data_IF_387545395113
#
_entry.id   IF_387545395113
#
_cell.length_a   1.000
_cell.length_b   1.000
_cell.length_c   1.000
_cell.angle_alpha   90.00
_cell.angle_beta   90.00
_cell.angle_gamma   90.00
#
_symmetry.space_group_name_H-M   'P 1'
#
loop_
_entity.id
_entity.type
_entity.pdbx_description
1 polymer ?
#
# COMPACT_ATOMS: atom_id res chain seq x y z
N UNK A 1 -63.15 3.87 45.23
CA UNK A 1 -62.69 2.93 44.71
C UNK A 1 -62.15 3.08 42.72
N UNK A 2 -63.33 3.56 42.15
CA UNK A 2 -63.46 3.81 40.44
C UNK A 2 -62.20 4.54 40.01
N UNK A 3 -61.89 5.71 41.08
CA UNK A 3 -61.53 6.82 40.69
C UNK A 3 -59.60 6.42 40.47
N UNK A 4 -59.16 5.70 41.43
CA UNK A 4 -57.81 5.43 42.04
C UNK A 4 -57.81 3.99 41.10
N UNK A 5 -58.27 2.96 40.10
CA UNK A 5 -58.29 2.08 39.46
C UNK A 5 -57.65 3.03 37.71
N UNK A 6 -58.89 3.89 37.47
CA UNK A 6 -58.19 4.70 36.30
C UNK A 6 -57.28 5.43 36.61
N UNK A 7 -56.74 6.10 37.15
CA UNK A 7 -54.93 6.71 37.77
C UNK A 7 -54.06 5.92 37.05
N UNK A 8 -53.89 4.69 38.07
CA UNK A 8 -53.16 3.61 37.62
C UNK A 8 -52.93 3.32 36.33
N UNK A 9 -54.16 2.81 35.42
CA UNK A 9 -54.53 2.47 33.85
C UNK A 9 -53.78 3.56 33.41
N UNK A 10 -54.29 4.83 33.61
CA UNK A 10 -53.64 6.07 32.54
C UNK A 10 -52.24 6.12 32.86
N UNK A 11 -51.59 5.81 34.04
CA UNK A 11 -50.17 5.91 34.49
C UNK A 11 -49.43 4.85 33.36
N UNK A 12 -50.16 3.59 34.03
CA UNK A 12 -49.54 2.18 32.90
C UNK A 12 -49.79 2.03 31.47
N UNK A 13 -50.63 3.01 31.03
CA UNK A 13 -50.60 2.90 29.54
C UNK A 13 -49.59 4.26 28.91
N UNK A 14 -49.21 5.48 29.76
CA UNK A 14 -48.39 6.33 29.36
C UNK A 14 -46.75 6.36 29.28
N UNK A 15 -46.52 4.78 30.52
CA UNK A 15 -45.02 4.22 30.58
C UNK A 15 -45.29 2.95 28.98
N UNK A 16 -46.26 2.30 29.31
CA UNK A 16 -45.75 1.70 27.63
C UNK A 16 -46.05 2.48 26.71
N UNK A 17 -46.52 4.06 26.24
CA UNK A 17 -46.57 4.41 25.44
C UNK A 17 -45.27 5.12 25.60
N UNK A 18 -44.62 5.30 26.23
CA UNK A 18 -42.89 5.70 26.77
C UNK A 18 -42.15 5.08 25.83
N UNK A 19 -42.09 3.65 26.77
CA UNK A 19 -41.43 2.37 26.17
C UNK A 19 -41.13 1.78 25.03
N UNK A 20 -42.73 1.64 24.32
CA UNK A 20 -42.70 2.19 22.82
C UNK A 20 -41.86 2.62 21.93
N UNK A 21 -42.34 4.18 22.44
CA UNK A 21 -41.18 5.15 21.74
C UNK A 21 -39.84 5.03 21.64
N UNK A 22 -39.34 4.60 22.87
CA UNK A 22 -38.06 4.42 22.84
C UNK A 22 -37.70 3.15 22.24
N UNK A 23 -38.18 2.33 22.11
CA UNK A 23 -38.26 0.89 21.41
C UNK A 23 -37.90 1.28 19.84
N UNK A 24 -38.87 2.45 19.42
CA UNK A 24 -39.00 2.55 17.83
C UNK A 24 -37.77 2.89 17.92
N UNK A 25 -37.09 4.63 18.54
CA UNK A 25 -36.80 4.92 18.71
C UNK A 25 -35.20 4.50 18.45
N UNK A 26 -35.06 3.44 19.48
CA UNK A 26 -33.79 2.67 19.35
C UNK A 26 -33.31 1.84 18.32
N UNK A 27 -34.60 1.36 17.84
CA UNK A 27 -34.53 0.37 16.57
C UNK A 27 -33.99 1.35 15.20
N UNK A 28 -34.79 2.92 15.42
CA UNK A 28 -34.85 3.63 14.01
C UNK A 28 -33.08 4.24 14.15
N UNK A 29 -32.55 4.07 15.59
CA UNK A 29 -30.74 4.46 15.40
C UNK A 29 -29.93 3.47 15.39
N UNK A 30 -30.70 2.47 14.80
CA UNK A 30 -29.51 0.96 14.15
C UNK A 30 -29.73 0.87 12.69
N UNK A 31 -30.34 1.14 11.78
CA UNK A 31 -29.67 1.34 10.46
C UNK A 31 -28.31 2.33 10.86
N UNK A 32 -27.57 1.76 10.98
CA UNK A 32 -26.05 2.53 10.46
C UNK A 32 -26.63 3.25 9.05
N UNK A 33 -26.46 4.32 8.48
CA UNK A 33 -26.60 4.80 7.17
C UNK A 33 -25.25 3.87 6.47
N UNK A 34 -25.20 3.32 5.00
CA UNK A 34 -24.90 2.43 4.16
C UNK A 34 -23.35 3.39 4.43
N UNK A 35 -22.13 2.97 5.22
CA UNK A 35 -21.04 3.88 5.20
C UNK A 35 -20.49 3.70 3.45
N UNK A 36 -20.30 4.77 3.28
CA UNK A 36 -19.36 4.59 1.78
C UNK A 36 -18.45 4.47 2.21
N UNK A 37 -18.35 3.07 1.39
CA UNK A 37 -17.19 2.22 1.51
C UNK A 37 -16.40 2.61 0.55
N UNK A 38 -14.83 3.53 0.68
CA UNK A 38 -14.06 3.53 -0.34
C UNK A 38 -13.21 3.01 -0.68
N UNK A 39 -13.35 2.37 -1.81
CA UNK A 39 -12.26 1.55 -2.38
C UNK A 39 -10.74 2.42 -2.55
N UNK A 40 -9.44 1.64 -2.33
CA UNK A 40 -8.08 2.28 -2.36
C UNK A 40 -7.89 1.55 -3.44
N UNK A 41 -6.86 2.01 -4.36
CA UNK A 41 -6.30 1.11 -5.68
C UNK A 41 -5.21 1.13 -5.44
N UNK A 42 -4.61 -0.13 -4.86
CA UNK A 42 -2.99 -0.09 -4.51
C UNK A 42 -2.56 -0.95 -5.46
N UNK A 43 -1.39 0.06 -6.10
CA UNK A 43 -0.41 -0.73 -7.36
C UNK A 43 1.03 -1.67 -6.68
N UNK A 44 1.17 -2.51 -7.26
CA UNK A 44 2.20 -3.29 -6.53
C UNK A 44 3.21 -4.01 -7.90
N UNK A 45 4.27 -4.49 -7.77
CA UNK A 45 4.84 -5.46 -8.37
C UNK A 45 5.48 -7.01 -7.70
N UNK A 46 5.67 -7.70 -8.15
CA UNK A 46 5.52 -9.22 -7.54
C UNK A 46 6.99 -9.34 -6.38
N UNK A 47 7.13 -8.39 -5.67
CA UNK A 47 8.67 -8.71 -5.07
C UNK A 47 8.40 -8.30 -3.61
N UNK A 48 9.43 -8.46 -2.92
CA UNK A 48 9.14 -8.55 -0.70
C UNK A 48 8.80 -6.99 -0.58
N UNK A 49 8.73 -5.90 -1.32
CA UNK A 49 8.78 -4.63 -0.86
C UNK A 49 7.13 -4.69 -0.94
N UNK A 50 6.43 -5.23 -2.16
CA UNK A 50 5.11 -5.18 -1.40
C UNK A 50 4.32 -6.47 -0.31
N UNK A 51 5.09 -6.96 0.45
CA UNK A 51 4.26 -7.69 1.46
C UNK A 51 3.61 -6.62 2.49
N UNK A 52 4.19 -5.22 2.67
CA UNK A 52 3.55 -4.45 3.50
C UNK A 52 2.07 -4.22 3.24
N UNK A 53 1.84 -4.20 2.15
CA UNK A 53 0.26 -4.15 1.29
C UNK A 53 -0.49 -4.90 1.64
N UNK A 54 0.14 -6.59 1.39
CA UNK A 54 -0.46 -7.83 1.37
C UNK A 54 -0.89 -7.74 3.09
N UNK A 55 -0.04 -7.64 3.71
CA UNK A 55 -0.22 -7.88 5.49
C UNK A 55 -1.52 -6.67 5.66
N UNK A 56 -1.45 -5.49 4.90
CA UNK A 56 -2.65 -4.52 5.45
C UNK A 56 -3.44 -4.58 5.17
N UNK A 57 -4.02 -5.71 3.41
CA UNK A 57 -5.09 -6.22 3.43
C UNK A 57 -5.90 -7.21 4.42
N UNK A 58 -4.71 -8.18 4.36
CA UNK A 58 -5.09 -8.92 5.42
C UNK A 58 -6.04 -8.57 6.81
N UNK A 59 -5.40 -6.99 7.14
CA UNK A 59 -5.86 -6.93 8.42
C UNK A 59 -7.11 -5.87 8.20
N UNK A 60 -7.67 -5.80 6.83
CA UNK A 60 -9.23 -4.98 6.73
C UNK A 60 -9.68 -5.31 7.22
N UNK A 61 -10.53 -4.57 8.08
CA UNK A 61 -11.97 -4.89 8.59
C UNK A 61 -12.93 -4.95 8.29
N UNK A 62 -13.69 -6.20 7.71
CA UNK A 62 -14.98 -6.34 6.95
C UNK A 62 -16.07 -5.05 6.88
N UNK A 63 -15.90 -4.52 8.56
CA UNK A 63 -16.87 -3.39 8.17
C UNK A 63 -15.76 -2.14 8.28
N UNK A 64 -15.08 -2.23 7.89
CA UNK A 64 -14.28 -0.87 8.18
C UNK A 64 -14.67 0.30 6.41
N UNK A 65 -14.39 1.27 7.07
CA UNK A 65 -14.89 2.63 5.89
C UNK A 65 -13.99 2.33 4.59
N UNK A 66 -13.14 1.99 4.54
CA UNK A 66 -11.79 1.57 3.36
C UNK A 66 -12.08 -0.24 3.26
N UNK A 67 -12.13 -0.15 1.56
CA UNK A 67 -11.14 -1.45 1.00
C UNK A 67 -10.06 -1.22 0.13
N UNK A 68 -9.73 -2.21 0.63
CA UNK A 68 -8.10 -2.15 0.04
C UNK A 68 -8.33 -3.06 -1.27
N UNK A 69 -7.88 -2.64 -2.42
CA UNK A 69 -7.59 -3.55 -4.03
C UNK A 69 -6.25 -3.45 -4.62
N UNK A 70 -5.34 -4.66 -4.61
CA UNK A 70 -4.26 -4.81 -4.92
C UNK A 70 -4.33 -4.81 -5.95
N UNK A 71 -3.37 -4.38 -6.99
CA UNK A 71 -3.49 -4.12 -8.52
C UNK A 71 -1.98 -4.34 -9.39
N UNK A 72 -1.65 -5.73 -9.82
CA UNK A 72 -0.26 -6.13 -9.83
C UNK A 72 -0.13 -5.53 -11.35
N UNK A 73 0.91 -5.44 -11.45
CA UNK A 73 1.92 -4.50 -12.91
C UNK A 73 2.71 -5.38 -12.94
N UNK A 74 3.26 -5.87 -14.30
CA UNK A 74 4.48 -6.18 -14.88
C UNK A 74 5.60 -5.35 -14.78
N UNK A 75 5.97 -3.87 -14.76
CA UNK A 75 6.95 -3.52 -14.55
C UNK A 75 7.22 -2.02 -13.78
N UNK A 76 8.12 -1.75 -13.77
CA UNK A 76 7.99 -0.22 -13.34
C UNK A 76 7.50 0.87 -14.20
N UNK A 77 7.78 1.05 -14.96
CA UNK A 77 6.95 1.85 -16.27
C UNK A 77 5.54 1.82 -16.33
N UNK A 78 5.24 0.71 -16.17
CA UNK A 78 3.64 0.75 -16.41
C UNK A 78 2.92 1.15 -14.72
N UNK A 79 3.87 0.91 -13.63
CA UNK A 79 3.19 1.03 -12.16
C UNK A 79 3.01 2.47 -12.54
N UNK A 80 4.08 3.21 -12.65
CA UNK A 80 4.72 4.38 -12.58
C UNK A 80 3.37 5.35 -13.84
N UNK A 81 2.90 4.52 -14.62
CA UNK A 81 2.24 5.56 -15.58
C UNK A 81 0.84 5.43 -14.82
N UNK A 82 0.44 4.00 -14.21
CA UNK A 82 -1.14 3.92 -13.25
C UNK A 82 -0.66 4.83 -12.12
N UNK A 83 0.49 5.10 -11.60
CA UNK A 83 0.32 5.98 -10.53
C UNK A 83 0.28 7.46 -10.88
N UNK A 84 0.81 8.14 -11.87
CA UNK A 84 1.14 9.30 -12.02
C UNK A 84 -0.13 10.12 -13.07
N UNK A 85 -1.03 8.62 -13.50
CA UNK A 85 -2.07 9.15 -14.67
C UNK A 85 -3.24 9.15 -13.21
N UNK A 86 -3.04 8.24 -11.89
CA UNK A 86 -4.32 8.30 -11.37
C UNK A 86 -5.33 7.09 -11.36
N UNK A 87 -4.64 6.57 -12.24
CA UNK A 87 -5.54 4.80 -12.86
C UNK A 87 -5.71 3.70 -11.47
N UNK A 88 -4.67 4.30 -10.19
CA UNK A 88 -4.53 3.85 -8.75
C UNK A 88 -3.92 4.93 -8.05
N UNK A 89 -4.69 4.95 -6.42
CA UNK A 89 -4.97 5.74 -5.68
C UNK A 89 -3.10 5.84 -4.69
N UNK A 90 -2.40 4.62 -5.34
CA UNK A 90 -1.19 4.37 -4.42
C UNK A 90 -0.17 3.09 -4.95
N UNK A 91 0.92 3.40 -4.61
CA UNK A 91 1.83 2.58 -5.11
C UNK A 91 2.89 2.13 -4.15
N UNK A 92 3.31 0.83 -3.84
CA UNK A 92 4.63 -0.11 -3.46
C UNK A 92 5.43 0.16 -4.82
N UNK A 93 6.90 1.38 -4.43
CA UNK A 93 7.24 1.72 -5.30
C UNK A 93 8.72 1.88 -5.12
N UNK A 94 9.90 1.61 -5.85
CA UNK A 94 10.74 2.24 -5.41
C UNK A 94 10.58 3.82 -5.37
N UNK A 95 11.90 4.64 -4.34
CA UNK A 95 11.82 5.75 -3.55
C UNK A 95 12.32 6.79 -5.12
N UNK A 96 13.59 6.59 -5.93
CA UNK A 96 13.87 7.12 -6.94
C UNK A 96 12.96 7.30 -7.81
N UNK A 97 11.92 6.55 -7.89
CA UNK A 97 11.09 6.53 -9.22
C UNK A 97 10.04 7.49 -8.58
N UNK A 98 9.71 7.88 -7.19
CA UNK A 98 8.42 8.60 -7.02
C UNK A 98 9.42 10.19 -7.10
N UNK A 99 11.01 9.83 -6.29
CA UNK A 99 11.05 11.42 -6.64
C UNK A 99 11.36 12.00 -7.73
N UNK A 100 11.81 11.16 -8.67
CA UNK A 100 11.77 11.63 -10.39
C UNK A 100 10.46 11.90 -10.59
N UNK A 101 9.43 11.12 -10.35
CA UNK A 101 8.21 11.82 -11.08
C UNK A 101 7.57 12.99 -10.24
N UNK A 102 7.85 13.46 -8.99
CA UNK A 102 7.86 14.64 -8.32
C UNK A 102 8.74 15.64 -8.91
N UNK A 103 9.82 15.37 -9.18
CA UNK A 103 10.69 16.31 -9.89
C UNK A 103 9.61 17.01 -11.17
N UNK A 104 9.22 16.18 -12.10
CA UNK A 104 8.61 15.52 -13.29
C UNK A 104 6.78 16.33 -12.48
N UNK A 105 6.60 17.48 -12.16
CA UNK A 105 5.79 17.78 -11.48
C UNK A 105 4.06 17.02 -11.14
N UNK A 106 4.21 15.76 -10.80
CA UNK A 106 3.54 15.08 -10.03
C UNK A 106 3.04 15.24 -8.72
N UNK A 107 2.35 15.17 -8.48
CA UNK A 107 1.84 15.61 -6.67
C UNK A 107 1.74 14.02 -6.29
N UNK A 108 2.50 13.78 -5.95
CA UNK A 108 2.78 12.64 -5.06
C UNK A 108 3.63 12.80 -3.78
N UNK A 109 2.78 12.35 -3.07
CA UNK A 109 3.23 12.11 -1.26
C UNK A 109 3.69 10.66 -0.92
N UNK A 110 4.92 10.70 -0.14
CA UNK A 110 5.09 9.47 0.69
C UNK A 110 4.25 9.02 1.89
N UNK A 111 3.51 7.78 1.68
CA UNK A 111 2.32 7.66 2.60
C UNK A 111 3.07 7.13 3.93
N UNK A 112 4.34 6.09 3.75
CA UNK A 112 4.97 5.35 4.55
C UNK A 112 6.18 4.71 3.68
N UNK A 113 7.06 4.52 4.54
CA UNK A 113 8.47 3.80 3.97
C UNK A 113 7.83 1.94 4.55
N UNK A 114 8.00 1.62 3.53
CA UNK A 114 7.59 -0.50 3.25
C UNK A 114 9.26 -1.32 4.18
N UNK A 115 10.09 -0.41 3.96
CA UNK A 115 11.11 -1.30 4.54
C UNK A 115 12.43 -0.08 4.59
N UNK A 116 13.29 -0.40 5.42
CA UNK A 116 14.61 -0.06 5.81
C UNK A 116 15.85 -0.94 4.96
N UNK A 117 17.50 -0.65 4.32
CA UNK A 117 18.32 -1.41 4.30
C UNK A 117 17.36 -2.19 3.50
N UNK A 118 18.48 -3.96 3.00
CA UNK A 118 18.07 -4.86 3.07
C UNK A 118 18.66 -5.27 1.27
N UNK A 119 19.38 -4.27 0.54
CA UNK A 119 19.85 -4.96 -0.98
C UNK A 119 20.76 -5.80 -0.90
N UNK A 120 21.09 -6.96 -0.97
CA UNK A 120 21.91 -7.59 -1.32
C UNK A 120 22.42 -8.09 -2.81
N UNK A 121 23.80 -7.66 -3.27
CA UNK A 121 23.85 -8.63 -4.71
C UNK A 121 24.46 -10.05 -4.48
N UNK A 122 23.67 -10.85 -5.44
CA UNK A 122 23.86 -12.73 -5.51
C UNK A 122 24.84 -12.70 -6.49
N UNK A 123 25.70 -13.81 -6.57
CA UNK A 123 26.49 -13.75 -7.54
C UNK A 123 26.57 -15.56 -7.70
N UNK A 124 26.85 -16.42 -8.52
CA UNK A 124 27.36 -17.42 -8.65
C UNK A 124 28.54 -17.82 -7.73
N UNK A 125 29.24 -18.77 -7.42
CA UNK A 125 29.76 -19.41 -6.38
C UNK A 125 31.94 -18.85 -7.30
N UNK A 126 31.44 -18.72 -8.05
CA UNK A 126 32.80 -18.36 -9.05
C UNK A 126 33.93 -16.61 -8.74
N UNK A 127 32.02 -16.18 -8.65
CA UNK A 127 32.35 -14.75 -8.17
C UNK A 127 32.69 -14.51 -6.31
N UNK A 128 33.85 -14.40 -6.01
CA UNK A 128 34.01 -14.22 -4.54
C UNK A 128 34.75 -12.40 -4.36
N UNK A 129 34.91 -12.24 -5.62
CA UNK A 129 35.05 -10.38 -5.56
C UNK A 129 34.72 -9.80 -6.59
N UNK A 130 34.61 -8.37 -5.69
CA UNK A 130 33.69 -7.35 -6.88
C UNK A 130 34.83 -7.40 -8.23
N UNK A 131 35.91 -8.06 -8.46
CA UNK A 131 37.17 -7.38 -9.48
C UNK A 131 36.88 -9.10 -10.21
N UNK A 132 36.09 -9.79 -9.75
CA UNK A 132 35.44 -10.53 -10.75
C UNK A 132 34.76 -10.42 -11.27
N UNK A 133 33.40 -9.44 -11.14
CA UNK A 133 32.42 -8.96 -12.27
C UNK A 133 32.88 -8.70 -13.38
N UNK A 134 34.06 -8.10 -13.53
CA UNK A 134 34.65 -7.65 -14.77
C UNK A 134 34.39 -8.56 -15.83
N UNK A 135 33.90 -8.28 -17.23
CA UNK A 135 33.30 -8.49 -18.31
C UNK A 135 31.78 -9.43 -18.10
N UNK A 136 31.64 -9.83 -16.83
CA UNK A 136 30.39 -10.38 -16.66
C UNK A 136 28.86 -9.66 -16.77
N UNK A 137 27.71 -10.09 -16.67
CA UNK A 137 26.59 -9.52 -16.62
C UNK A 137 25.81 -9.45 -15.28
N UNK A 138 25.12 -8.25 -15.22
CA UNK A 138 25.20 -7.50 -13.65
C UNK A 138 23.90 -7.41 -14.34
N UNK A 139 22.44 -7.82 -13.53
CA UNK A 139 21.29 -7.70 -13.47
C UNK A 139 20.91 -6.24 -12.40
N UNK A 140 19.70 -5.59 -12.89
CA UNK A 140 19.68 -4.38 -11.73
C UNK A 140 17.62 -4.14 -12.04
N UNK A 141 17.04 -3.93 -11.50
CA UNK A 141 15.50 -4.12 -11.54
C UNK A 141 15.10 -2.45 -12.50
N UNK A 142 16.34 -1.41 -12.73
CA UNK A 142 16.01 -0.14 -13.44
C UNK A 142 16.92 0.59 -13.05
N UNK A 143 17.62 1.54 -14.28
CA UNK A 143 18.56 2.25 -14.11
C UNK A 143 18.39 3.11 -13.37
N UNK A 144 17.18 3.57 -12.69
CA UNK A 144 16.81 4.93 -11.80
C UNK A 144 16.87 4.51 -10.20
N UNK A 145 17.22 3.06 -10.28
CA UNK A 145 16.90 2.60 -9.19
C UNK A 145 18.03 2.65 -8.25
N UNK A 146 17.59 2.24 -6.66
CA UNK A 146 19.04 2.39 -5.43
C UNK A 146 20.02 1.38 -6.04
N UNK A 147 19.54 0.05 -6.62
CA UNK A 147 20.73 -1.08 -6.72
C UNK A 147 21.43 -0.47 -7.60
N UNK A 148 21.08 0.72 -9.01
CA UNK A 148 22.14 1.04 -9.65
C UNK A 148 23.18 2.26 -9.16
N UNK A 149 22.68 2.74 -8.30
CA UNK A 149 23.09 3.89 -7.41
C UNK A 149 24.07 2.97 -6.66
N UNK A 150 23.70 1.68 -5.76
CA UNK A 150 24.51 0.72 -5.07
C UNK A 150 25.56 0.27 -5.93
N UNK A 151 25.64 -0.39 -7.07
CA UNK A 151 26.41 -0.92 -7.93
C UNK A 151 27.07 0.25 -8.40
N UNK A 152 27.36 1.64 -9.06
CA UNK A 152 28.02 2.55 -9.03
C UNK A 152 28.66 2.88 -7.70
N UNK A 153 28.18 2.65 -6.87
CA UNK A 153 29.27 3.19 -5.48
C UNK A 153 29.81 1.63 -4.93
N UNK A 154 29.68 0.66 -5.40
CA UNK A 154 30.48 -0.64 -4.91
C UNK A 154 31.40 -0.66 -5.95
N UNK A 155 31.66 -0.20 -7.62
CA UNK A 155 32.42 -0.20 -8.71
C UNK A 155 33.60 0.96 -8.21
N UNK A 156 33.03 2.11 -8.18
CA UNK A 156 33.66 3.07 -8.01
C UNK A 156 34.42 2.80 -6.29
N UNK A 157 34.50 2.14 -5.55
CA UNK A 157 35.17 1.42 -4.12
C UNK A 157 36.56 0.53 -4.74
N UNK A 158 35.88 -0.24 -5.57
CA UNK A 158 36.68 -1.35 -5.90
C UNK A 158 37.64 -0.87 -7.66
N UNK A 159 37.78 0.49 -7.86
CA UNK A 159 38.51 1.20 -9.45
C UNK A 159 37.70 0.84 -10.71
N UNK A 160 36.82 0.34 -10.46
CA UNK A 160 35.78 -0.60 -11.28
C UNK A 160 34.82 1.08 -11.94
N UNK A 161 33.90 0.69 -13.01
CA UNK A 161 33.06 1.80 -13.14
C UNK A 161 32.06 0.48 -14.48
N UNK A 162 31.03 1.17 -14.76
CA UNK A 162 29.74 0.53 -15.11
C UNK A 162 30.53 -0.56 -16.30
N UNK A 163 31.72 0.22 -17.01
CA UNK A 163 31.99 -0.01 -18.58
C UNK A 163 32.64 -1.33 -18.16
N UNK A 164 33.32 -1.73 -16.96
CA UNK A 164 34.01 -3.37 -16.76
C UNK A 164 33.28 -4.08 -16.74
N UNK A 165 31.63 -4.00 -16.82
CA UNK A 165 30.43 -5.16 -16.67
C UNK A 165 29.75 -5.05 -17.93
N UNK A 166 28.56 -5.65 -18.20
CA UNK A 166 27.13 -5.54 -18.98
C UNK A 166 26.31 -5.53 -18.01
N UNK A 167 25.63 -4.47 -17.82
CA UNK A 167 24.66 -4.27 -16.82
C UNK A 167 23.30 -4.18 -17.98
N UNK A 168 22.07 -4.90 -17.11
CA UNK A 168 21.01 -5.07 -18.05
C UNK A 168 19.96 -4.87 -16.97
N UNK A 169 18.52 -4.21 -17.27
CA UNK A 169 17.74 -4.37 -16.66
C UNK A 169 16.73 -5.19 -16.88
N UNK A 170 16.16 -6.28 -15.44
CA UNK A 170 15.40 -7.27 -15.67
C UNK A 170 14.65 -6.56 -14.32
N UNK A 171 12.96 -7.22 -15.20
CA UNK A 171 11.81 -7.13 -13.69
C UNK A 171 11.88 -8.29 -12.76
N UNK A 172 11.54 -7.40 -11.76
CA UNK A 172 10.82 -9.16 -11.30
C UNK A 172 9.55 -9.96 -11.81
#
# INVERSE_FOLDING_TARGET
MKQAARKRILVLASLLAVVGALAIFGNYRSEAEPRDMRTVRLAYLPTTHALPLFAQKEMESPDGPVRIELIKYGSWPELMDALNTGRVDGASVLIELAVKAREQGIDLKAATLGHKDGNIVVTLPEIERVEDLKGKVFAIPHKQSTHKLLLDELLAAHGMTERDLKVVEMTP
#
